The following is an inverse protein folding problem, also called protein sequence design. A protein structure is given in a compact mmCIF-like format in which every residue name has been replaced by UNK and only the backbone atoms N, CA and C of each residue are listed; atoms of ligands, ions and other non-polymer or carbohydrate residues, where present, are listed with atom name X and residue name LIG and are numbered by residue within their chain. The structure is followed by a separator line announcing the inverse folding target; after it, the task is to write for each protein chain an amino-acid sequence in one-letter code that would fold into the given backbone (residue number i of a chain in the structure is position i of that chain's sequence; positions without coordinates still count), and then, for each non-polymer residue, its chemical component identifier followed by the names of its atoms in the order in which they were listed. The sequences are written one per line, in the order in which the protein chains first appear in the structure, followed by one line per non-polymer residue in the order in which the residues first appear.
data_IF_202824070559
#
_entry.id   IF_202824070559
#
_cell.length_a   1.000
_cell.length_b   1.000
_cell.length_c   1.000
_cell.angle_alpha   90.00
_cell.angle_beta   90.00
_cell.angle_gamma   90.00
#
_symmetry.space_group_name_H-M   'P 1'
#
loop_
_entity.id
_entity.type
_entity.pdbx_description
1 polymer ?
#
# COMPACT_ATOMS: atom_id res chain seq x y z
N UNK A 1 -5.09 0.39 30.89
CA UNK A 1 -4.61 -0.57 29.28
C UNK A 1 -5.49 -0.31 28.47
N UNK A 2 -4.42 1.17 27.32
CA UNK A 2 -5.39 0.96 26.06
C UNK A 2 -4.98 0.68 24.96
N UNK A 3 -5.25 -0.42 24.56
CA UNK A 3 -4.47 -1.23 22.86
C UNK A 3 -4.26 -0.10 21.93
N UNK A 4 -2.59 -0.17 21.87
CA UNK A 4 -1.78 1.17 20.91
C UNK A 4 -2.13 0.36 19.90
N UNK A 5 -2.18 0.50 18.82
CA UNK A 5 -2.28 0.79 17.60
C UNK A 5 -1.24 -0.39 16.59
N UNK A 6 -1.61 -1.64 16.29
CA UNK A 6 -0.92 -2.67 15.18
C UNK A 6 -1.00 -1.26 13.81
N UNK A 7 0.22 -1.68 13.62
CA UNK A 7 0.54 -1.15 12.78
C UNK A 7 0.16 -1.12 11.20
N UNK A 8 -0.65 0.07 10.42
CA UNK A 8 -1.21 0.05 9.57
C UNK A 8 -0.92 -0.21 8.53
N UNK A 9 -1.23 -1.12 7.08
CA UNK A 9 -0.21 -1.00 6.38
C UNK A 9 -1.32 -1.63 4.97
N UNK A 10 -1.15 -0.23 4.03
CA UNK A 10 -1.63 -0.46 2.78
C UNK A 10 -1.06 -0.82 1.54
N UNK A 11 -1.93 -1.75 0.73
CA UNK A 11 -1.51 -2.60 -0.61
C UNK A 11 -2.21 -1.64 -1.80
N UNK A 12 -1.25 -1.21 -2.71
CA UNK A 12 -1.95 -0.56 -4.00
C UNK A 12 -1.13 -1.68 -5.04
N UNK A 13 -1.72 -2.65 -5.93
CA UNK A 13 -1.44 -3.21 -7.01
C UNK A 13 -1.89 -3.15 -8.05
N UNK A 14 -1.52 -3.53 -9.24
CA UNK A 14 -1.92 -3.56 -10.73
C UNK A 14 -1.47 -4.61 -11.10
N UNK A 15 -2.38 -5.44 -12.49
CA UNK A 15 -2.14 -6.84 -12.83
C UNK A 15 -2.11 -6.13 -14.45
N UNK A 16 -0.98 -6.29 -14.78
CA UNK A 16 -1.02 -6.11 -16.50
C UNK A 16 -1.16 -7.36 -17.33
N UNK A 17 -2.70 -7.87 -17.98
CA UNK A 17 -2.86 -9.01 -18.61
C UNK A 17 -2.32 -8.41 -19.75
N UNK A 18 -2.08 -9.34 -20.35
CA UNK A 18 -1.52 -9.82 -22.13
C UNK A 18 -1.56 -10.87 -22.81
N UNK A 19 -2.27 -11.05 -23.45
CA UNK A 19 -2.59 -12.15 -24.35
C UNK A 19 -1.32 -13.09 -24.96
N UNK A 20 -0.83 -13.78 -24.57
CA UNK A 20 0.49 -14.52 -24.90
C UNK A 20 1.43 -13.98 -24.14
N UNK A 21 1.66 -12.87 -23.41
CA UNK A 21 2.48 -12.61 -22.33
C UNK A 21 2.59 -13.10 -20.95
N UNK A 22 3.71 -13.05 -20.20
CA UNK A 22 3.58 -13.40 -18.47
C UNK A 22 2.67 -11.83 -18.17
N UNK A 23 1.73 -12.62 -17.02
CA UNK A 23 1.41 -11.18 -16.32
C UNK A 23 2.16 -10.82 -15.25
N UNK A 24 2.16 -9.29 -15.98
CA UNK A 24 2.72 -8.63 -14.26
C UNK A 24 2.27 -8.06 -13.52
N UNK A 25 2.92 -8.39 -12.31
CA UNK A 25 2.37 -8.14 -10.95
C UNK A 25 3.25 -6.55 -10.84
N UNK A 26 2.43 -5.21 -10.49
CA UNK A 26 3.47 -4.32 -9.68
C UNK A 26 2.87 -3.84 -8.55
N UNK A 27 3.28 -3.53 -7.36
CA UNK A 27 2.95 -3.17 -6.44
C UNK A 27 3.42 -2.76 -5.58
N UNK A 28 3.06 -1.69 -4.83
CA UNK A 28 3.58 -0.77 -4.23
C UNK A 28 3.09 -0.52 -2.55
N UNK A 29 3.95 -0.88 -1.33
CA UNK A 29 3.53 -1.02 0.07
C UNK A 29 3.89 0.57 0.68
N UNK A 30 3.04 1.07 1.29
CA UNK A 30 2.71 2.24 1.81
C UNK A 30 2.88 1.50 3.68
N UNK A 31 3.55 1.59 4.76
CA UNK A 31 3.76 0.94 5.85
C UNK A 31 3.32 2.69 6.52
N UNK A 32 2.05 2.78 7.40
CA UNK A 32 1.97 3.67 8.04
C UNK A 32 2.31 3.55 9.79
N UNK A 33 3.17 4.66 9.79
CA UNK A 33 4.05 3.86 11.49
C UNK A 33 3.64 4.96 12.88
N UNK A 34 2.31 5.44 12.22
CA UNK A 34 1.79 6.42 13.41
C UNK A 34 2.64 7.42 13.54
N UNK A 35 3.27 8.27 12.80
CA UNK A 35 3.72 9.67 12.91
C UNK A 35 2.75 10.67 12.77
N UNK A 36 2.17 11.74 13.07
CA UNK A 36 1.71 12.85 13.25
C UNK A 36 1.94 13.44 11.97
N UNK A 37 1.27 13.55 10.99
CA UNK A 37 1.73 14.16 9.47
C UNK A 37 1.71 12.83 8.74
N UNK A 38 1.70 11.65 8.85
CA UNK A 38 1.70 10.63 7.91
C UNK A 38 0.88 10.45 7.19
N UNK A 39 0.15 10.12 5.87
CA UNK A 39 -0.72 9.96 5.01
C UNK A 39 -1.24 8.29 5.47
N UNK A 40 -2.59 8.17 6.19
CA UNK A 40 -3.01 6.82 6.65
C UNK A 40 -3.13 6.17 5.01
N UNK A 41 -3.17 6.56 4.09
CA UNK A 41 -3.90 5.81 2.97
C UNK A 41 -2.66 6.49 1.75
N UNK A 42 -2.61 5.79 0.24
CA UNK A 42 -2.32 5.92 -0.75
C UNK A 42 -2.37 7.53 -1.18
N UNK A 43 -1.79 8.27 -1.41
CA UNK A 43 -1.94 9.91 -1.53
C UNK A 43 -2.28 9.97 -3.05
N UNK A 44 -2.24 11.06 -3.79
CA UNK A 44 -2.44 11.31 -5.18
C UNK A 44 -1.01 11.48 -5.41
N UNK A 45 0.07 11.66 -4.76
CA UNK A 45 1.52 12.06 -5.14
C UNK A 45 2.19 10.54 -4.95
N UNK A 46 1.50 9.26 -4.64
CA UNK A 46 2.16 8.37 -4.59
C UNK A 46 2.27 7.56 -5.45
#
# INVERSE_FOLDING_TARGET
MCGGGTGRVNIAALVCYKSGERSRLIYRLHVYRGRKGESKAFGWRD
#
